data_IF_314169469536
#
_entry.id   IF_314169469536
#
_cell.length_a   1.000
_cell.length_b   1.000
_cell.length_c   1.000
_cell.angle_alpha   90.00
_cell.angle_beta   90.00
_cell.angle_gamma   90.00
#
_symmetry.space_group_name_H-M   'P 1'
#
loop_
_entity.id
_entity.type
_entity.pdbx_description
1 polymer ?
#
# COMPACT_ATOMS: atom_id res chain seq x y z
N UNK A 1 17.62 25.92 -16.59
CA UNK A 1 16.98 24.67 -15.62
C UNK A 1 15.96 25.30 -15.48
N UNK A 2 14.66 25.00 -16.25
CA UNK A 2 13.77 25.70 -15.42
C UNK A 2 13.25 24.77 -14.50
N UNK A 3 12.95 24.74 -13.16
CA UNK A 3 12.35 24.13 -11.51
C UNK A 3 11.20 23.88 -12.16
N UNK A 4 10.66 22.52 -12.95
CA UNK A 4 9.13 22.42 -12.87
C UNK A 4 8.56 22.27 -11.40
N UNK A 5 8.01 23.12 -11.18
CA UNK A 5 7.18 23.47 -10.23
C UNK A 5 6.57 22.38 -10.22
N UNK A 6 6.51 21.39 -9.01
CA UNK A 6 5.77 19.94 -8.98
C UNK A 6 3.78 20.59 -8.85
N UNK A 7 3.37 20.81 -9.93
CA UNK A 7 1.70 20.93 -9.55
C UNK A 7 0.69 19.61 -10.01
N UNK A 8 0.92 18.80 -8.85
CA UNK A 8 -0.52 17.82 -8.91
C UNK A 8 -1.62 18.42 -9.71
N UNK A 9 -2.20 19.43 -10.25
CA UNK A 9 -2.77 19.75 -11.22
C UNK A 9 -2.74 19.25 -12.68
N UNK A 10 -1.45 18.83 -12.74
CA UNK A 10 -1.59 18.21 -14.23
C UNK A 10 -1.47 16.74 -14.43
N UNK A 11 -2.40 16.25 -15.38
CA UNK A 11 -2.64 15.26 -15.23
C UNK A 11 -1.46 13.94 -15.56
N UNK A 12 -0.53 14.48 -15.96
CA UNK A 12 0.49 14.19 -16.68
C UNK A 12 2.01 13.43 -15.25
N UNK A 13 1.50 14.81 -14.23
CA UNK A 13 2.15 14.35 -13.09
C UNK A 13 1.75 13.57 -12.36
N UNK A 14 0.03 13.47 -11.70
CA UNK A 14 -0.36 12.51 -11.16
C UNK A 14 -0.65 10.97 -11.79
N UNK A 15 -0.39 10.58 -13.53
CA UNK A 15 0.00 9.54 -13.84
C UNK A 15 1.04 9.14 -13.85
N UNK A 16 2.05 9.82 -13.27
CA UNK A 16 3.45 9.62 -13.46
C UNK A 16 3.76 9.03 -11.95
N UNK A 17 3.18 9.86 -10.68
CA UNK A 17 2.71 9.17 -9.32
C UNK A 17 1.81 8.50 -9.29
N UNK A 18 0.86 8.28 -9.71
CA UNK A 18 -0.06 7.54 -9.23
C UNK A 18 0.63 6.18 -9.22
N UNK A 19 1.36 5.52 -10.28
CA UNK A 19 2.13 4.24 -10.68
C UNK A 19 3.27 4.49 -9.50
N UNK A 20 4.39 5.43 -9.13
CA UNK A 20 4.93 5.49 -8.48
C UNK A 20 4.29 5.15 -6.90
N UNK A 21 3.29 6.04 -6.47
CA UNK A 21 3.23 5.74 -5.15
C UNK A 21 2.61 3.90 -5.02
N UNK A 22 1.56 3.59 -5.80
CA UNK A 22 1.63 2.38 -6.35
C UNK A 22 2.37 1.54 -5.73
N UNK A 23 3.42 1.33 -6.90
CA UNK A 23 4.68 0.15 -6.54
C UNK A 23 5.28 1.02 -5.37
N UNK A 24 5.74 2.06 -4.90
CA UNK A 24 6.14 2.25 -3.54
C UNK A 24 5.48 1.47 -2.44
N UNK A 25 3.95 1.85 -2.45
CA UNK A 25 3.16 1.15 -1.35
C UNK A 25 3.38 -0.84 -1.23
N UNK A 26 4.25 -1.56 -2.06
CA UNK A 26 4.49 -2.89 -2.05
C UNK A 26 5.75 -3.17 -1.08
N UNK A 27 6.72 -2.30 -1.04
CA UNK A 27 7.73 -2.42 -0.50
C UNK A 27 7.16 -2.58 1.28
N UNK A 28 6.72 -1.56 2.14
CA UNK A 28 6.05 -2.12 3.30
C UNK A 28 5.13 -3.01 3.59
N UNK A 29 4.00 -3.26 2.50
CA UNK A 29 3.15 -4.51 2.43
C UNK A 29 3.76 -6.28 2.31
N UNK A 30 4.88 -5.58 1.59
CA UNK A 30 5.90 -7.03 1.48
C UNK A 30 6.28 -7.48 2.95
N UNK A 31 6.97 -6.23 3.84
CA UNK A 31 7.93 -6.68 4.59
C UNK A 31 6.50 -6.86 5.43
N UNK A 32 5.55 -6.67 5.48
CA UNK A 32 4.42 -6.91 6.45
C UNK A 32 3.85 -8.77 6.61
N UNK A 33 3.40 -8.67 4.98
CA UNK A 33 3.47 -10.11 4.66
C UNK A 33 4.07 -11.18 4.90
N UNK A 34 5.73 -10.72 4.44
CA UNK A 34 6.78 -11.75 5.09
C UNK A 34 7.10 -11.88 6.45
N UNK A 35 7.11 -10.76 7.41
CA UNK A 35 6.55 -11.19 9.05
C UNK A 35 5.75 -11.94 9.44
N UNK A 36 4.36 -11.76 8.25
CA UNK A 36 3.48 -12.83 8.87
C UNK A 36 3.18 -14.38 8.61
N UNK A 37 4.30 -14.53 7.95
CA UNK A 37 4.57 -15.72 7.36
C UNK A 37 5.54 -16.70 8.78
N UNK A 38 6.56 -15.16 8.83
CA UNK A 38 7.99 -16.16 9.60
C UNK A 38 7.25 -15.99 10.98
N UNK A 39 6.23 -15.59 11.31
CA UNK A 39 6.01 -15.26 12.77
C UNK A 39 4.53 -16.46 13.32
N UNK A 40 4.18 -17.11 11.96
CA UNK A 40 2.93 -17.58 12.40
C UNK A 40 3.23 -18.63 12.55
N UNK A 41 3.30 -19.35 14.24
CA UNK A 41 3.07 -20.29 15.04
C UNK A 41 2.03 -21.09 14.60
N UNK A 42 1.71 -22.16 14.15
CA UNK A 42 1.05 -23.52 13.50
C UNK A 42 -0.10 -24.08 14.60
N UNK A 43 1.12 -24.14 16.03
CA UNK A 43 0.38 -24.83 16.63
C UNK A 43 -0.63 -23.63 17.92
N UNK A 44 -0.63 -22.33 18.06
CA UNK A 44 -1.09 -21.62 18.29
C UNK A 44 -2.25 -21.07 17.52
N UNK A 45 -2.26 -21.14 15.89
CA UNK A 45 -2.52 -20.99 15.00
C UNK A 45 -2.77 -19.49 14.93
N UNK A 46 -1.61 -18.53 14.83
CA UNK A 46 -1.52 -16.80 14.93
C UNK A 46 -0.08 -17.04 15.09
N UNK A 47 -0.03 -15.27 15.30
CA UNK A 47 1.09 -14.72 15.49
C UNK A 47 1.10 -14.17 16.71
N UNK A 48 1.92 -14.51 17.52
CA UNK A 48 2.55 -14.47 19.13
C UNK A 48 3.24 -13.15 18.64
N UNK A 49 2.65 -12.04 19.72
CA UNK A 49 3.39 -10.77 19.89
C UNK A 49 3.57 -10.47 21.30
N UNK A 50 4.96 -10.29 21.43
CA UNK A 50 4.72 -9.55 23.17
C UNK A 50 3.87 -8.70 23.23
N UNK A 51 3.64 -7.99 24.43
CA UNK A 51 2.40 -7.32 25.07
C UNK A 51 3.93 -5.93 24.65
N UNK A 52 4.82 -5.74 25.32
CA UNK A 52 6.00 -4.84 24.86
C UNK A 52 6.86 -4.84 23.73
N UNK A 53 6.48 -5.69 22.86
CA UNK A 53 6.91 -5.76 21.72
C UNK A 53 6.58 -4.70 20.21
N UNK A 54 7.46 -3.88 19.65
CA UNK A 54 7.33 -2.84 18.98
C UNK A 54 6.77 -3.48 17.27
N UNK A 55 6.07 -5.27 17.51
CA UNK A 55 5.84 -5.71 16.67
C UNK A 55 4.31 -5.06 16.26
N UNK A 56 3.52 -5.27 17.52
CA UNK A 56 2.12 -4.82 17.11
C UNK A 56 1.99 -3.02 16.42
N UNK A 57 2.39 -2.23 16.72
CA UNK A 57 2.78 -0.81 16.42
C UNK A 57 3.21 -0.67 14.71
N UNK A 58 4.74 -1.83 14.54
CA UNK A 58 5.44 -1.67 13.60
C UNK A 58 4.47 -2.26 12.29
N UNK A 59 3.90 -3.35 12.79
CA UNK A 59 2.76 -4.37 11.54
C UNK A 59 2.03 -2.79 11.31
N UNK A 60 0.93 -2.44 12.57
CA UNK A 60 -0.35 -1.55 12.07
C UNK A 60 0.34 -0.47 11.17
N UNK A 61 1.75 0.12 11.18
CA UNK A 61 1.98 1.51 10.77
C UNK A 61 2.58 0.78 9.00
N UNK A 62 3.31 -0.41 8.90
CA UNK A 62 3.50 -0.58 7.13
C UNK A 62 1.94 -1.11 6.85
N UNK A 63 1.11 -2.31 7.22
CA UNK A 63 0.01 -2.12 7.03
C UNK A 63 -0.71 -1.16 6.20
N UNK A 64 -0.84 0.48 7.13
CA UNK A 64 -1.84 1.14 7.28
C UNK A 64 -1.30 2.37 6.13
N UNK A 65 0.24 2.34 6.21
CA UNK A 65 0.72 3.19 4.97
C UNK A 65 1.31 2.51 3.57
N UNK A 66 1.49 1.35 3.52
CA UNK A 66 0.99 0.45 2.29
C UNK A 66 -0.75 0.69 1.92
N UNK A 67 -1.52 0.32 2.72
CA UNK A 67 -2.91 0.68 2.02
C UNK A 67 -3.28 2.01 1.71
N UNK A 68 -2.84 3.42 2.46
CA UNK A 68 -3.22 4.69 2.34
C UNK A 68 -1.92 5.05 0.78
N UNK A 69 -0.94 4.72 1.20
CA UNK A 69 0.45 4.97 -0.46
C UNK A 69 -0.56 4.08 -1.81
N UNK A 70 -1.14 3.20 -1.67
CA UNK A 70 -2.05 2.35 -2.71
C UNK A 70 -3.63 3.03 -3.21
N UNK A 71 -3.85 3.38 -2.00
CA UNK A 71 -5.24 3.92 -1.82
C UNK A 71 -5.09 5.92 -2.67
N UNK A 72 -3.98 6.15 -2.45
CA UNK A 72 -3.80 7.77 -2.99
C UNK A 72 -3.22 7.49 -4.67
N UNK A 73 -2.12 5.98 -4.82
CA UNK A 73 -2.24 5.72 -5.83
C UNK A 73 -3.40 5.49 -7.08
N UNK A 74 -4.30 4.97 -6.72
CA UNK A 74 -5.18 4.06 -7.20
C UNK A 74 -6.29 5.15 -7.78
N UNK A 75 -6.29 6.52 -6.62
CA UNK A 75 -6.97 7.89 -6.71
C UNK A 75 -6.42 8.56 -7.51
N UNK A 76 -5.48 8.70 -7.45
CA UNK A 76 -4.57 9.42 -9.07
C UNK A 76 -4.47 8.73 -9.57
N UNK A 77 -4.55 7.43 -10.56
CA UNK A 77 -4.83 6.63 -11.59
C UNK A 77 -6.00 6.92 -12.20
N UNK A 78 -6.89 6.74 -11.59
CA UNK A 78 -8.40 6.92 -11.67
C UNK A 78 -8.77 8.44 -11.86
N UNK A 79 -8.00 9.28 -11.18
CA UNK A 79 -8.65 10.91 -12.05
C UNK A 79 -7.70 11.32 -12.90
N UNK A 80 -6.59 10.72 -13.30
CA UNK A 80 -5.81 11.34 -14.12
C UNK A 80 -6.06 10.42 -15.77
N UNK A 81 -6.77 8.80 -15.36
CA UNK A 81 -7.68 8.25 -16.83
C UNK A 81 -8.45 8.62 -17.60
N UNK A 82 -9.68 9.07 -16.68
CA UNK A 82 -10.00 9.70 -17.25
C UNK A 82 -10.26 11.51 -18.21
N UNK A 83 -9.58 12.01 -18.00
CA UNK A 83 -8.30 12.51 -18.68
C UNK A 83 -8.55 13.00 -20.43
N UNK A 84 -9.39 13.32 -21.38
CA UNK A 84 -9.30 13.20 -22.93
C UNK A 84 -7.99 14.05 -23.03
N UNK A 85 -7.30 14.51 -22.10
CA UNK A 85 -5.82 15.10 -22.62
C UNK A 85 -4.96 14.56 -22.25
N UNK A 86 -5.17 13.56 -21.18
CA UNK A 86 -3.87 12.42 -20.91
C UNK A 86 -3.21 11.55 -22.14
N UNK A 87 -2.02 12.04 -22.69
CA UNK A 87 -1.30 11.61 -23.47
C UNK A 87 -0.62 10.05 -23.26
N UNK A 88 -0.59 9.41 -21.95
CA UNK A 88 -0.48 8.38 -21.24
C UNK A 88 -1.34 8.12 -20.30
N UNK A 89 -2.36 7.25 -21.10
CA UNK A 89 -3.87 6.64 -20.40
C UNK A 89 -3.47 5.34 -19.82
N UNK A 90 -2.10 4.26 -20.29
CA UNK A 90 -1.96 3.08 -20.23
C UNK A 90 -1.05 3.49 -18.51
N UNK A 91 -0.79 4.47 -18.30
CA UNK A 91 0.26 4.92 -16.99
C UNK A 91 -1.12 4.98 -15.76
N UNK A 92 -1.76 5.61 -16.13
CA UNK A 92 -2.88 5.88 -15.35
C UNK A 92 -3.73 5.07 -15.00
N UNK A 93 -4.13 3.79 -15.89
CA UNK A 93 -4.70 2.70 -15.30
C UNK A 93 -3.76 1.42 -14.99
N UNK A 94 -2.49 1.54 -15.29
CA UNK A 94 -1.57 0.51 -14.06
C UNK A 94 -1.33 1.35 -13.00
N UNK A 95 -1.75 2.67 -12.88
CA UNK A 95 -1.10 3.43 -11.25
C UNK A 95 -2.62 2.34 -10.45
N UNK A 96 -3.83 3.20 -11.17
CA UNK A 96 -5.29 2.58 -11.25
C UNK A 96 -5.31 1.11 -10.19
N UNK A 97 -4.46 0.20 -10.94
CA UNK A 97 -5.12 -1.74 -10.56
C UNK A 97 -4.06 -1.97 -9.86
N UNK A 98 -3.03 -1.14 -10.13
CA UNK A 98 -1.39 -1.59 -9.14
C UNK A 98 -1.85 -1.21 -7.68
N UNK A 99 -2.77 0.16 -7.45
CA UNK A 99 -3.44 0.89 -6.55
C UNK A 99 -4.40 0.16 -5.76
N UNK A 100 -5.36 -0.12 -6.76
CA UNK A 100 -6.59 -1.03 -6.20
C UNK A 100 -6.11 -2.29 -5.42
N UNK A 101 -4.82 -2.96 -6.19
CA UNK A 101 -5.04 -4.43 -6.21
C UNK A 101 -4.03 -4.49 -4.57
N UNK A 102 -3.01 -3.57 -4.52
CA UNK A 102 -2.08 -3.34 -3.49
C UNK A 102 -2.91 -2.89 -2.54
N UNK A 103 -4.09 -2.09 -2.31
CA UNK A 103 -5.17 -1.60 -0.93
C UNK A 103 -5.75 -2.66 -0.74
N UNK A 104 -6.63 -3.40 -1.59
CA UNK A 104 -7.21 -4.39 -1.06
C UNK A 104 -6.09 -5.71 -0.76
N UNK A 105 -5.12 -6.29 -1.07
CA UNK A 105 -4.22 -6.93 -0.42
C UNK A 105 -4.31 -6.52 0.85
N UNK A 106 -3.66 -5.21 1.11
CA UNK A 106 -3.10 -4.61 2.15
C UNK A 106 -4.06 -5.28 3.38
N UNK A 107 -5.40 -4.55 2.55
CA UNK A 107 -6.49 -4.12 3.87
C UNK A 107 -7.24 -5.97 4.27
N UNK A 108 -6.61 -6.76 3.48
CA UNK A 108 -6.72 -8.43 3.56
C UNK A 108 -6.13 -8.76 4.85
N UNK A 109 -4.38 -8.20 4.29
CA UNK A 109 -3.75 -8.43 5.43
C UNK A 109 -3.59 -7.66 6.97
N UNK A 110 -4.18 -6.62 6.82
CA UNK A 110 -4.41 -5.96 7.99
C UNK A 110 -5.98 -6.53 8.93
N UNK A 111 -6.34 -7.09 8.12
CA UNK A 111 -7.60 -7.91 8.60
C UNK A 111 -7.19 -9.04 9.23
N UNK A 112 -6.47 -9.88 8.42
CA UNK A 112 -5.71 -10.70 9.09
C UNK A 112 -4.99 -10.99 9.90
N UNK A 113 -3.97 -9.89 9.67
CA UNK A 113 -3.05 -9.97 11.26
C UNK A 113 -4.21 -9.46 12.54
N UNK A 114 -5.07 -9.25 11.97
CA UNK A 114 -5.96 -8.64 13.40
C UNK A 114 -6.85 -9.49 13.92
N UNK A 115 -7.01 -10.82 13.22
CA UNK A 115 -7.52 -11.63 13.83
C UNK A 115 -6.90 -12.82 13.85
N UNK A 116 -5.41 -12.78 13.16
CA UNK A 116 -4.52 -14.00 14.12
C UNK A 116 -3.14 -13.44 15.37
N UNK A 117 -3.80 -12.15 15.45
CA UNK A 117 -2.41 -11.56 16.43
C UNK A 117 -2.82 -12.25 18.27
N UNK A 118 -1.59 -12.77 18.46
CA UNK A 118 -1.92 -13.22 20.06
C UNK A 118 -1.11 -12.84 20.99
N UNK A 119 -1.23 -11.90 21.21
CA UNK A 119 -0.50 -11.53 22.80
C UNK A 119 0.06 -12.45 24.00
N UNK A 120 1.39 -12.31 23.85
CA UNK A 120 1.97 -13.56 24.53
C UNK A 120 2.45 -12.70 25.74
N UNK A 121 2.40 -13.15 26.90
CA UNK A 121 2.87 -12.40 28.24
C UNK A 121 4.37 -11.94 28.35
#
# INVERSE_FOLDING_TARGET
MAASRFNLRRVEVQAAWALKLAVLALLPLGVAAWQLVIRYDPEMRGVPYGARSWLLPAMLVCLGAAVALSFIGALLGYNSADHRRNDRPGRSWAGFFVGVAGATIGIIALIAFWLLKIAVA
#
